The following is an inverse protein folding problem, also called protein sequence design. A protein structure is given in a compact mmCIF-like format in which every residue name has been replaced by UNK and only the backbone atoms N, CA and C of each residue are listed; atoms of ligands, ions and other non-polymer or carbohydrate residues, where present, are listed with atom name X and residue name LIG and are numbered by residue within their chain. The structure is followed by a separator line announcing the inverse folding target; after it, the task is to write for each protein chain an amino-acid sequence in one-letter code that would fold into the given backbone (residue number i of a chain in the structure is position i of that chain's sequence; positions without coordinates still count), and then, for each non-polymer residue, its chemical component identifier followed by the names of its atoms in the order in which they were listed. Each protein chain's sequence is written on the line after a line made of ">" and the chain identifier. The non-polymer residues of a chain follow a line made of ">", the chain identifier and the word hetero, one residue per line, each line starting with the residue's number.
data_IF_385658509646
#
_entry.id   IF_385658509646
#
_cell.length_a   1.000
_cell.length_b   1.000
_cell.length_c   1.000
_cell.angle_alpha   90.00
_cell.angle_beta   90.00
_cell.angle_gamma   90.00
#
_symmetry.space_group_name_H-M   'P 1'
#
loop_
_entity.id
_entity.type
_entity.pdbx_description
1 polymer ?
#
# COMPACT_ATOMS: atom_id res chain seq x y z
N UNK A 1 9.54 -19.41 -0.52
CA UNK A 1 9.67 -18.05 0.08
C UNK A 1 10.14 -18.38 1.43
N UNK A 2 10.84 -18.03 2.16
CA UNK A 2 11.37 -18.84 3.63
C UNK A 2 10.60 -17.96 4.38
N UNK A 3 9.75 -19.19 5.44
CA UNK A 3 9.15 -19.21 6.25
C UNK A 3 9.15 -18.02 7.29
N UNK A 4 10.93 -17.93 7.51
CA UNK A 4 11.05 -16.68 8.58
C UNK A 4 11.44 -15.35 7.80
N UNK A 5 11.04 -15.12 6.41
CA UNK A 5 11.11 -13.86 5.99
C UNK A 5 9.69 -13.42 5.46
N UNK A 6 8.38 -14.52 5.37
CA UNK A 6 7.49 -13.98 5.07
C UNK A 6 6.50 -13.60 6.65
N UNK A 7 7.10 -14.52 7.57
CA UNK A 7 6.79 -13.93 9.14
C UNK A 7 7.34 -12.65 9.72
N UNK A 8 8.63 -12.61 8.95
CA UNK A 8 8.82 -10.77 9.08
C UNK A 8 8.30 -9.72 8.52
N UNK A 9 7.68 -10.17 7.45
CA UNK A 9 7.06 -9.04 6.72
C UNK A 9 5.32 -8.81 7.33
N UNK A 10 4.87 -9.59 7.19
CA UNK A 10 3.44 -10.11 8.32
C UNK A 10 3.51 -9.32 9.62
N UNK A 11 4.72 -9.63 10.42
CA UNK A 11 4.57 -8.69 11.49
C UNK A 11 5.43 -7.23 11.32
N UNK A 12 5.92 -6.88 10.21
CA UNK A 12 6.28 -5.64 10.10
C UNK A 12 4.55 -4.73 9.95
N UNK A 13 3.94 -5.19 8.68
CA UNK A 13 2.22 -5.02 7.86
C UNK A 13 1.59 -4.73 9.46
N UNK A 14 1.32 -5.78 10.63
CA UNK A 14 0.83 -5.81 11.58
C UNK A 14 0.55 -4.12 12.34
N UNK A 15 2.50 -4.35 12.81
CA UNK A 15 3.06 -3.00 13.61
C UNK A 15 2.65 -2.21 13.52
N UNK A 16 3.10 -1.41 11.79
CA UNK A 16 2.25 -0.43 11.18
C UNK A 16 0.87 0.23 11.24
N UNK A 17 -0.06 -0.96 11.48
CA UNK A 17 -1.32 -0.54 12.06
C UNK A 17 -1.52 -0.82 12.62
N UNK A 18 -1.27 -1.27 13.81
CA UNK A 18 -1.51 -1.43 15.27
C UNK A 18 -0.97 0.23 15.49
N UNK A 19 0.82 0.83 15.06
CA UNK A 19 0.78 1.82 15.69
C UNK A 19 -0.01 3.02 14.90
N UNK A 20 -0.50 3.15 14.12
CA UNK A 20 -0.72 4.18 12.98
C UNK A 20 -2.10 4.18 13.29
N UNK A 21 -2.91 3.07 13.29
CA UNK A 21 -4.47 2.80 12.98
C UNK A 21 -4.90 2.39 14.12
N UNK A 22 -4.65 1.76 15.09
CA UNK A 22 -5.53 0.89 15.69
C UNK A 22 -6.15 2.07 16.97
N UNK A 23 -5.35 2.76 17.16
CA UNK A 23 -5.65 4.22 18.56
C UNK A 23 -5.86 5.57 17.67
N UNK A 24 -5.88 5.17 16.40
CA UNK A 24 -5.99 6.54 15.95
C UNK A 24 -8.00 6.98 15.43
N UNK A 25 -8.52 5.51 14.75
CA UNK A 25 -9.58 5.06 14.42
C UNK A 25 -10.06 3.87 14.64
N UNK A 26 -11.74 4.08 15.45
CA UNK A 26 -12.43 3.01 15.45
C UNK A 26 -12.38 2.40 14.65
N UNK A 27 -12.35 0.77 15.07
CA UNK A 27 -12.38 -0.66 14.28
C UNK A 27 -13.66 -0.49 12.92
N UNK A 28 -14.82 0.66 13.19
CA UNK A 28 -15.28 0.64 11.76
C UNK A 28 -14.89 1.61 11.06
N UNK A 29 -13.67 2.50 11.38
CA UNK A 29 -13.62 3.35 10.23
C UNK A 29 -12.19 3.43 9.89
N UNK A 30 -11.53 1.90 10.05
CA UNK A 30 -10.13 1.30 9.56
C UNK A 30 -10.16 1.07 7.98
N UNK A 31 -11.79 0.80 7.58
CA UNK A 31 -11.98 0.25 6.43
C UNK A 31 -11.92 1.57 5.38
N UNK A 32 -12.89 2.34 6.26
CA UNK A 32 -12.00 3.38 5.06
C UNK A 32 -11.10 4.24 4.95
N UNK A 33 -10.01 4.26 5.42
CA UNK A 33 -8.77 4.44 5.24
C UNK A 33 -7.88 3.08 3.67
N UNK A 34 -8.02 2.04 4.84
CA UNK A 34 -7.20 0.65 3.91
C UNK A 34 -7.39 0.48 2.73
N UNK A 35 -9.07 0.56 2.26
CA UNK A 35 -9.42 0.30 1.37
C UNK A 35 -8.94 1.32 -0.20
N UNK A 36 -9.55 2.96 0.08
CA UNK A 36 -8.81 3.71 -1.24
C UNK A 36 -7.13 3.52 -1.38
N UNK A 37 -6.39 3.54 0.34
CA UNK A 37 -5.21 2.92 -0.13
C UNK A 37 -4.38 1.77 -1.07
N UNK A 38 -5.08 0.75 -0.94
CA UNK A 38 -4.97 -0.70 -1.73
C UNK A 38 -5.02 -0.72 -2.93
N UNK A 39 -6.29 0.44 -3.08
CA UNK A 39 -6.74 0.66 -4.41
C UNK A 39 -5.82 1.26 -5.28
N UNK A 40 -4.92 2.76 -5.05
CA UNK A 40 -3.80 3.32 -5.07
C UNK A 40 -2.60 2.93 -5.53
N UNK A 41 -2.42 1.63 -4.46
CA UNK A 41 -1.22 1.03 -4.40
C UNK A 41 -1.42 -0.09 -4.98
N UNK A 42 -2.61 -1.17 -5.78
CA UNK A 42 -2.90 -1.18 -6.92
C UNK A 42 -2.57 -1.10 -8.25
N UNK A 43 -3.09 -0.14 -8.40
CA UNK A 43 -3.39 0.86 -9.52
C UNK A 43 -1.85 1.67 -9.60
N UNK A 44 -1.15 1.97 -8.67
CA UNK A 44 0.47 2.10 -8.90
C UNK A 44 1.37 0.85 -9.45
N UNK A 45 1.06 -0.44 -8.80
CA UNK A 45 1.90 -1.63 -9.17
C UNK A 45 1.32 -1.91 -10.27
N UNK A 46 0.60 -1.57 -11.02
CA UNK A 46 -0.21 -2.04 -12.21
C UNK A 46 0.68 -1.16 -13.56
N UNK A 47 1.06 -0.21 -12.81
CA UNK A 47 1.35 1.04 -13.68
C UNK A 47 3.39 1.28 -13.82
N UNK A 48 3.53 0.34 -12.92
CA UNK A 48 4.64 0.50 -12.83
C UNK A 48 5.58 -0.22 -14.14
N UNK A 49 5.52 -1.23 -14.34
CA UNK A 49 6.22 -1.12 -15.38
C UNK A 49 5.85 -0.12 -16.89
N UNK A 50 4.87 0.65 -16.87
CA UNK A 50 4.65 1.24 -17.82
C UNK A 50 5.00 2.69 -17.17
N UNK A 51 5.82 3.27 -16.07
CA UNK A 51 5.96 4.39 -15.57
C UNK A 51 6.84 5.64 -16.45
N UNK A 52 7.89 4.95 -17.18
CA UNK A 52 8.41 5.46 -17.92
C UNK A 52 8.19 6.14 -18.55
N UNK A 53 7.24 5.38 -19.50
CA UNK A 53 6.34 5.84 -20.87
C UNK A 53 5.24 6.85 -20.35
N UNK A 54 4.64 6.60 -19.40
CA UNK A 54 3.55 7.76 -18.84
C UNK A 54 4.29 9.32 -18.75
N UNK A 55 5.49 9.16 -17.94
CA UNK A 55 5.99 10.05 -17.53
C UNK A 55 6.83 10.96 -19.21
N UNK A 56 7.11 10.25 -19.92
CA UNK A 56 7.47 11.11 -21.43
C UNK A 56 6.12 11.31 -22.01
N UNK A 57 5.33 10.64 -21.52
CA UNK A 57 3.77 11.48 -23.01
C UNK A 57 3.32 12.34 -21.83
N UNK A 58 3.76 12.47 -20.69
CA UNK A 58 3.58 13.70 -19.55
C UNK A 58 4.34 15.25 -20.30
N UNK A 59 5.33 14.54 -20.39
CA UNK A 59 6.28 15.71 -21.37
C UNK A 59 5.99 16.41 -22.73
N UNK A 60 5.43 15.64 -23.12
CA UNK A 60 5.15 16.39 -24.47
C UNK A 60 3.67 16.82 -24.27
N UNK A 61 2.89 16.77 -23.33
CA UNK A 61 1.97 17.72 -23.40
C UNK A 61 2.13 19.43 -22.45
#
# INVERSE_FOLDING_TARGET
>A
MDNQVHNAIVNFIWGIADDCLRDIYVRGKYRDVILPMTVIRRLDAMLEDTKPAVLEMKKML
#
